data_IF_353536378453
#
_entry.id   IF_353536378453
#
_cell.length_a   1.000
_cell.length_b   1.000
_cell.length_c   1.000
_cell.angle_alpha   90.00
_cell.angle_beta   90.00
_cell.angle_gamma   90.00
#
_symmetry.space_group_name_H-M   'P 1'
#
loop_
_entity.id
_entity.type
_entity.pdbx_description
1 polymer ?
#
# COMPACT_ATOMS: atom_id res chain seq x y z
N UNK A 1 -11.98 8.42 10.53
CA UNK A 1 -10.62 8.21 10.62
C UNK A 1 -9.54 9.13 10.63
N UNK A 2 -8.54 9.07 11.40
CA UNK A 2 -7.39 10.22 11.75
C UNK A 2 -5.58 9.53 11.96
N UNK A 3 -4.87 10.26 11.12
CA UNK A 3 -3.79 9.70 11.50
C UNK A 3 -2.97 9.71 13.81
N UNK A 4 -2.77 8.81 14.06
CA UNK A 4 -2.82 8.39 15.38
C UNK A 4 -0.94 9.03 16.02
N UNK A 5 -0.80 9.05 16.68
CA UNK A 5 0.51 9.32 17.14
C UNK A 5 1.55 8.05 16.83
N UNK A 6 1.03 6.96 16.96
CA UNK A 6 2.44 5.82 15.77
C UNK A 6 2.21 5.92 14.78
N UNK A 7 1.53 7.33 13.88
CA UNK A 7 1.93 7.54 12.19
C UNK A 7 1.01 6.29 11.57
N UNK A 8 0.04 6.07 12.26
CA UNK A 8 -1.40 5.38 11.22
C UNK A 8 -2.58 5.68 11.25
N UNK A 9 -3.09 5.58 10.00
CA UNK A 9 -4.40 6.07 9.87
C UNK A 9 -5.63 4.98 10.51
N UNK A 10 -5.95 6.00 11.51
CA UNK A 10 -7.24 4.93 12.00
C UNK A 10 -8.97 5.56 12.38
N UNK A 11 -9.66 4.58 12.65
CA UNK A 11 -10.92 4.65 13.03
C UNK A 11 -12.02 3.40 13.79
N UNK A 12 -12.56 4.01 14.48
CA UNK A 12 -13.96 2.67 15.21
C UNK A 12 -13.52 1.33 14.42
N UNK A 13 -12.71 0.64 14.52
CA UNK A 13 -12.52 -1.17 13.73
C UNK A 13 -11.66 -1.05 12.44
N UNK A 14 -11.54 -0.17 12.36
CA UNK A 14 -10.55 0.09 10.80
C UNK A 14 -9.08 1.04 10.88
N UNK A 15 -8.09 0.19 11.05
CA UNK A 15 -6.69 1.24 10.99
C UNK A 15 -6.18 0.73 9.29
N UNK A 16 -5.55 1.94 8.46
CA UNK A 16 -4.71 1.54 7.71
C UNK A 16 -2.65 2.02 8.20
N UNK A 17 -2.28 1.00 7.85
CA UNK A 17 -0.96 1.20 7.84
C UNK A 17 0.01 1.54 6.23
N UNK A 18 1.07 2.29 6.41
CA UNK A 18 1.64 2.68 5.15
C UNK A 18 3.16 2.39 5.64
N UNK A 19 3.97 1.30 4.92
CA UNK A 19 5.28 0.82 5.33
C UNK A 19 5.77 1.25 6.41
N UNK A 20 5.16 0.51 7.32
CA UNK A 20 5.25 0.39 8.75
C UNK A 20 6.58 -1.04 9.29
N UNK A 21 7.00 -1.31 8.19
CA UNK A 21 7.66 -2.53 7.49
C UNK A 21 8.23 -2.13 6.21
N UNK A 22 9.46 -3.00 5.53
CA UNK A 22 9.62 -2.83 4.55
C UNK A 22 10.23 -4.32 3.52
N UNK A 23 10.22 -4.89 2.71
CA UNK A 23 10.20 -5.91 1.84
C UNK A 23 12.05 -6.23 2.51
N UNK A 24 11.50 -7.41 3.04
CA UNK A 24 13.10 -8.22 3.10
C UNK A 24 13.98 -8.40 1.35
N UNK A 25 15.58 -8.00 1.49
CA UNK A 25 16.40 -7.37 -0.01
C UNK A 25 16.48 -8.76 -0.82
N UNK A 26 15.91 -9.93 -0.15
CA UNK A 26 15.88 -10.98 -1.07
C UNK A 26 14.43 -11.79 -1.37
N UNK A 27 13.52 -11.34 -0.23
CA UNK A 27 12.48 -12.23 -0.22
C UNK A 27 11.23 -11.54 0.10
N UNK A 28 10.62 -10.89 -1.73
CA UNK A 28 9.91 -9.54 -1.63
C UNK A 28 8.15 -10.07 -1.76
N UNK A 29 8.15 -11.48 -1.54
CA UNK A 29 6.83 -11.53 -1.73
C UNK A 29 6.00 -12.04 -0.51
N UNK A 30 6.84 -11.30 1.21
CA UNK A 30 6.35 -11.13 2.12
C UNK A 30 4.68 -10.40 2.33
N UNK A 31 4.08 -11.22 3.28
CA UNK A 31 2.76 -10.81 2.89
C UNK A 31 2.35 -9.80 4.30
N UNK A 32 2.98 -8.91 4.71
CA UNK A 32 3.51 -8.04 6.02
C UNK A 32 3.89 -6.16 5.72
N UNK A 33 3.91 -5.85 4.27
CA UNK A 33 4.41 -4.94 4.25
C UNK A 33 3.55 -3.85 3.49
N UNK A 34 4.41 -2.61 2.72
CA UNK A 34 3.85 -1.83 2.48
C UNK A 34 2.52 -0.99 2.87
N UNK A 35 1.47 -0.97 2.06
CA UNK A 35 0.14 -0.71 2.53
C UNK A 35 -0.76 -1.64 3.29
N UNK A 36 -1.14 -1.63 4.22
CA UNK A 36 -1.68 -2.92 5.07
C UNK A 36 -3.30 -2.47 5.51
N UNK A 37 -4.07 -3.48 5.85
CA UNK A 37 -5.35 -2.57 6.19
C UNK A 37 -5.65 -4.13 7.49
N UNK A 38 -6.53 -3.33 8.47
CA UNK A 38 -6.46 -3.90 9.90
C UNK A 38 -7.77 -3.52 9.57
N UNK A 39 -8.83 -4.91 10.03
CA UNK A 39 -10.25 -4.95 10.39
C UNK A 39 -10.63 -5.45 11.62
N UNK A 40 -10.99 -4.97 12.54
CA UNK A 40 -11.09 -5.76 14.35
C UNK A 40 -10.00 -6.51 14.41
N UNK A 41 -8.43 -5.62 14.69
CA UNK A 41 -7.25 -5.89 14.64
C UNK A 41 -6.89 -7.42 14.10
N UNK A 42 -7.86 -7.82 12.84
CA UNK A 42 -6.98 -8.80 11.71
C UNK A 42 -6.89 -8.10 10.66
N UNK A 43 -5.43 -8.42 10.34
CA UNK A 43 -4.99 -7.84 8.74
C UNK A 43 -5.58 -8.75 7.60
N UNK A 44 -6.53 -7.63 6.80
CA UNK A 44 -7.59 -8.34 5.66
C UNK A 44 -6.79 -8.32 4.48
N UNK A 45 -6.05 -7.07 4.37
CA UNK A 45 -5.24 -6.76 2.90
C UNK A 45 -3.75 -6.05 3.07
N UNK A 46 -2.89 -6.56 2.48
CA UNK A 46 -1.24 -6.17 2.43
C UNK A 46 -0.80 -6.40 1.29
N UNK A 47 0.40 -5.63 1.14
CA UNK A 47 1.33 -5.58 -0.25
C UNK A 47 0.46 -4.29 -0.88
N UNK A 48 0.23 -3.36 -0.48
CA UNK A 48 -0.82 -2.06 -1.49
C UNK A 48 0.47 -1.55 -1.86
N UNK A 49 1.05 -1.64 -3.27
CA UNK A 49 2.04 -0.64 -3.72
C UNK A 49 1.71 -1.24 -5.33
N UNK A 50 2.68 0.06 -6.42
CA UNK A 50 3.19 -0.35 -7.46
C UNK A 50 3.78 -1.62 -7.55
N UNK A 51 3.26 -2.34 -8.73
CA UNK A 51 4.29 -4.18 -9.20
C UNK A 51 4.46 -4.02 -10.24
N UNK A 52 5.36 -4.80 -10.58
CA UNK A 52 5.96 -4.58 -12.58
C UNK A 52 4.93 -5.67 -13.08
N UNK A 53 4.32 -6.45 -12.33
CA UNK A 53 4.00 -7.92 -12.66
C UNK A 53 2.46 -7.80 -11.86
N UNK A 54 1.49 -8.47 -12.49
CA UNK A 54 0.22 -8.82 -12.59
C UNK A 54 -0.12 -9.81 -10.78
N UNK A 55 0.46 -10.66 -10.73
CA UNK A 55 1.31 -11.68 -9.97
C UNK A 55 2.53 -12.00 -9.36
N UNK A 56 2.68 -10.70 -8.57
CA UNK A 56 4.36 -11.03 -7.96
C UNK A 56 4.71 -12.14 -7.32
N UNK A 57 5.75 -12.57 -8.17
CA UNK A 57 7.20 -13.58 -7.36
C UNK A 57 7.76 -13.12 -6.43
N UNK A 58 8.50 -14.23 -5.77
CA UNK A 58 9.23 -14.03 -4.40
C UNK A 58 10.57 -13.46 -4.86
N UNK A 59 10.98 -13.53 -5.97
CA UNK A 59 12.01 -12.46 -6.77
C UNK A 59 11.72 -11.13 -7.56
N UNK A 60 10.60 -10.65 -7.84
CA UNK A 60 9.60 -9.84 -8.08
C UNK A 60 10.41 -8.45 -8.33
N UNK A 61 10.63 -7.48 -8.72
CA UNK A 61 11.38 -6.34 -8.17
C UNK A 61 9.88 -5.73 -7.54
N UNK A 62 10.48 -4.94 -6.78
CA UNK A 62 9.63 -4.10 -5.57
C UNK A 62 10.02 -2.82 -5.57
N UNK A 63 9.37 -1.69 -5.45
CA UNK A 63 9.86 -0.03 -5.38
C UNK A 63 10.71 0.14 -4.20
N UNK A 64 11.85 0.80 -4.49
CA UNK A 64 12.07 1.51 -3.12
C UNK A 64 12.23 2.55 -2.75
N UNK A 65 11.77 1.93 -1.39
CA UNK A 65 11.05 3.38 -0.22
C UNK A 65 12.54 4.31 -0.45
N UNK A 66 12.19 5.58 -0.26
CA UNK A 66 12.72 6.48 -0.23
C UNK A 66 12.40 7.27 1.17
N UNK A 67 11.36 7.85 1.44
CA UNK A 67 10.95 8.07 2.60
C UNK A 67 9.44 8.07 3.21
N UNK A 68 9.17 8.08 4.19
CA UNK A 68 7.46 8.36 4.70
C UNK A 68 7.12 9.43 5.74
N UNK A 69 5.49 9.75 5.26
CA UNK A 69 5.44 10.80 5.93
C UNK A 69 4.27 10.55 6.33
N UNK A 70 3.72 10.86 7.85
CA UNK A 70 2.09 10.90 8.57
C UNK A 70 1.67 12.56 9.01
N UNK A 71 1.07 12.72 7.98
CA UNK A 71 0.20 13.90 8.21
C UNK A 71 -0.74 14.05 8.92
N UNK A 72 -0.56 14.09 10.19
CA UNK A 72 -1.79 14.57 11.21
C UNK A 72 -3.10 15.76 11.22
N UNK A 73 -2.57 16.67 10.70
CA UNK A 73 -3.59 17.73 10.41
C UNK A 73 -4.19 17.41 8.74
N UNK A 74 -3.96 16.80 8.07
CA UNK A 74 -4.96 16.27 6.89
C UNK A 74 -5.29 15.00 6.86
N UNK A 75 -4.95 14.31 7.98
CA UNK A 75 -5.20 12.68 8.34
C UNK A 75 -4.95 11.99 6.94
N UNK A 76 -3.59 11.87 6.28
CA UNK A 76 -2.45 11.54 5.03
C UNK A 76 -1.44 10.80 5.86
N UNK A 77 -1.39 9.67 4.73
CA UNK A 77 0.14 9.26 4.91
C UNK A 77 0.74 9.03 3.46
N UNK A 78 1.64 9.09 3.42
CA UNK A 78 2.56 9.37 2.03
C UNK A 78 4.09 8.45 2.19
N UNK A 79 4.28 7.80 0.89
CA UNK A 79 5.03 7.15 0.98
C UNK A 79 5.86 7.74 0.10
N UNK A 80 7.06 7.88 -0.24
CA UNK A 80 8.20 8.50 -1.62
C UNK A 80 8.91 6.79 -2.00
N UNK A 81 8.71 6.72 -3.31
CA UNK A 81 8.96 5.08 -3.74
C UNK A 81 9.58 5.47 -5.24
N UNK A 82 10.57 4.59 -5.47
CA UNK A 82 11.57 4.57 -6.67
C UNK A 82 11.31 3.18 -7.23
N UNK A 83 11.34 2.95 -9.02
CA UNK A 83 11.84 1.88 -9.75
C UNK A 83 13.52 2.54 -10.56
N UNK A 84 14.18 2.30 -9.78
CA UNK A 84 15.70 2.94 -10.43
C UNK A 84 15.93 2.74 -11.38
N UNK A 85 16.40 1.98 -11.98
CA UNK A 85 16.33 0.75 -13.11
C UNK A 85 15.82 1.25 -14.11
N UNK A 86 14.31 1.93 -13.82
CA UNK A 86 12.86 2.13 -14.75
C UNK A 86 12.62 3.86 -14.93
N UNK A 87 13.92 4.85 -14.61
CA UNK A 87 13.52 6.07 -14.20
C UNK A 87 11.72 6.42 -13.70
N UNK A 88 11.31 5.42 -13.38
CA UNK A 88 9.49 5.88 -12.33
C UNK A 88 10.37 6.25 -10.59
N UNK A 89 9.77 7.17 -10.14
CA UNK A 89 9.18 7.72 -9.20
C UNK A 89 8.42 8.06 -8.72
N UNK A 90 7.30 7.68 -8.06
CA UNK A 90 6.49 8.18 -7.32
C UNK A 90 5.88 8.42 -5.48
N UNK A 91 5.04 9.29 -5.51
CA UNK A 91 4.23 8.95 -4.17
C UNK A 91 3.38 8.07 -3.61
N UNK A 92 3.24 7.22 -3.19
CA UNK A 92 1.68 6.75 -2.71
C UNK A 92 1.18 7.46 -1.42
N UNK A 93 0.02 7.97 -1.73
CA UNK A 93 -1.20 8.89 -1.08
C UNK A 93 -2.22 7.40 -0.59
N UNK A 94 -1.81 7.37 0.82
CA UNK A 94 -3.10 7.09 1.64
C UNK A 94 -4.17 8.32 2.73
N UNK A 95 -4.95 9.05 1.77
CA UNK A 95 -5.59 9.91 2.32
C UNK A 95 -7.32 9.82 3.12
N UNK A 96 -7.77 9.97 4.55
CA UNK A 96 -8.62 9.64 4.63
C UNK A 96 -9.95 10.05 4.67
N UNK A 97 -11.18 9.51 3.92
CA UNK A 97 -12.43 10.32 3.25
C UNK A 97 -13.57 9.56 3.83
N UNK A 98 -14.89 10.40 3.97
CA UNK A 98 -15.80 9.64 4.40
C UNK A 98 -16.24 8.40 3.87
N UNK A 99 -15.95 7.19 4.96
CA UNK A 99 -16.20 5.92 5.22
C UNK A 99 -14.76 4.91 4.57
N UNK A 100 -13.94 5.45 4.52
CA UNK A 100 -12.89 5.01 4.36
C UNK A 100 -11.55 5.82 3.99
N UNK A 101 -10.76 4.97 2.70
CA UNK A 101 -9.55 6.08 2.37
C UNK A 101 -9.47 6.02 0.64
N UNK A 102 -8.67 7.32 0.65
CA UNK A 102 -8.65 7.20 -0.82
C UNK A 102 -7.33 6.67 -0.93
N UNK A 103 -6.60 5.56 -2.04
CA UNK A 103 -5.51 5.84 -2.56
C UNK A 103 -5.07 6.38 -3.88
N UNK A 104 -3.97 6.74 -4.03
CA UNK A 104 -3.18 7.22 -5.14
C UNK A 104 -1.84 7.24 -5.22
N UNK A 105 -1.76 6.98 -6.79
CA UNK A 105 -0.37 6.82 -6.99
C UNK A 105 -0.30 8.25 -7.80
N UNK A 106 0.88 9.35 -7.29
CA UNK A 106 0.93 10.29 -7.77
C UNK A 106 2.31 10.41 -8.88
N UNK A 107 2.37 10.45 -9.64
CA UNK A 107 3.97 10.79 -10.23
C UNK A 107 4.07 12.21 -11.01
N UNK A 108 4.84 12.66 -10.58
CA UNK A 108 5.36 13.76 -11.22
C UNK A 108 5.94 13.98 -12.67
N UNK A 109 6.23 12.86 -13.28
CA UNK A 109 6.44 12.25 -14.37
C UNK A 109 5.67 11.28 -15.44
N UNK A 110 5.30 11.62 -16.31
CA UNK A 110 4.81 10.37 -17.13
C UNK A 110 5.22 9.15 -17.11
N UNK A 111 4.15 8.21 -16.86
CA UNK A 111 4.64 7.13 -16.55
C UNK A 111 5.54 6.64 -17.77
N UNK A 112 6.81 5.86 -17.72
CA UNK A 112 7.35 5.03 -18.76
C UNK A 112 7.12 4.48 -19.53
N UNK A 113 7.00 4.76 -20.61
CA UNK A 113 6.54 3.67 -21.75
C UNK A 113 7.06 2.13 -21.69
N UNK A 114 7.82 1.55 -21.19
CA UNK A 114 8.05 0.19 -20.94
C UNK A 114 7.64 -0.08 -20.23
N UNK A 115 6.77 0.70 -19.08
CA UNK A 115 5.86 -0.19 -18.02
C UNK A 115 4.40 0.12 -18.11
N UNK A 116 4.23 0.75 -19.73
CA UNK A 116 2.94 1.00 -19.59
C UNK A 116 2.02 -0.49 -20.17
N UNK A 117 1.38 -1.13 -19.17
CA UNK A 117 0.48 -1.96 -18.75
C UNK A 117 1.11 -3.28 -18.20
N UNK A 118 2.24 -2.61 -17.45
CA UNK A 118 3.14 -3.71 -16.81
C UNK A 118 2.69 -3.03 -15.18
N UNK A 119 3.05 -1.99 -14.72
CA UNK A 119 3.13 -1.30 -13.65
C UNK A 119 1.53 -0.99 -13.61
N UNK A 120 1.47 -1.62 -12.05
CA UNK A 120 -0.12 -1.42 -11.70
C UNK A 120 -0.06 -1.72 -10.39
N UNK A 121 -0.82 -0.96 -9.79
CA UNK A 121 -1.08 -1.08 -8.10
C UNK A 121 -1.81 -2.40 -8.37
N UNK A 122 -1.07 -3.16 -6.91
CA UNK A 122 -1.71 -4.63 -6.70
C UNK A 122 -1.85 -4.57 -4.99
N UNK A 123 -3.11 -4.65 -4.56
CA UNK A 123 -3.61 -5.18 -2.70
C UNK A 123 -4.10 -6.23 -3.04
N UNK A 124 -3.46 -7.15 -1.90
CA UNK A 124 -3.43 -8.50 -1.73
C UNK A 124 -4.34 -8.87 -0.44
N UNK A 125 -5.58 -9.00 -1.03
CA UNK A 125 -6.56 -9.65 0.02
C UNK A 125 -6.04 -10.43 1.02
N UNK A 126 -5.94 -10.73 1.78
CA UNK A 126 -6.07 -12.13 2.76
C UNK A 126 -7.36 -12.09 3.56
N UNK A 127 -8.62 -12.33 3.19
CA UNK A 127 -9.75 -12.22 3.78
C UNK A 127 -10.08 -13.45 4.87
N UNK A 128 -8.77 -13.96 5.32
CA UNK A 128 -9.12 -15.59 6.11
C UNK A 128 -10.47 -15.61 6.87
N UNK A 129 -10.78 -14.59 7.34
CA UNK A 129 -12.12 -14.23 8.31
C UNK A 129 -13.34 -14.39 7.61
N UNK A 130 -13.31 -14.05 6.46
CA UNK A 130 -14.33 -13.90 5.65
C UNK A 130 -14.60 -15.86 4.49
N UNK A 131 -13.17 -15.88 4.38
CA UNK A 131 -13.29 -17.58 3.53
C UNK A 131 -14.63 -18.56 3.88
N UNK A 132 -14.94 -18.91 3.12
CA UNK A 132 -16.50 -19.96 3.13
C UNK A 132 -17.48 -19.11 4.13
N UNK A 133 -17.53 -17.94 4.30
CA UNK A 133 -18.81 -16.98 4.85
C UNK A 133 -19.55 -16.47 4.22
N UNK A 134 -20.78 -16.42 3.75
CA UNK A 134 -21.84 -15.80 3.36
C UNK A 134 -22.04 -14.65 4.31
N UNK A 135 -22.29 -13.35 3.64
CA UNK A 135 -22.35 -12.52 4.27
C UNK A 135 -23.61 -11.82 3.07
N UNK A 136 -24.59 -10.96 4.16
CA UNK A 136 -25.69 -10.22 3.68
C UNK A 136 -25.22 -8.92 4.02
N UNK A 137 -25.41 -7.76 2.79
CA UNK A 137 -25.70 -6.44 2.96
C UNK A 137 -26.74 -6.14 3.25
#
# INVERSE_FOLDING_TARGET
>A
MKVTDKNYLDTQGFSVFLYDSTYHPIFVDQKNTAMEMILHGQRIATNGDVRLMPTPEQWDLVATLKDRDADKANSRLTADLAFPTFDLSYTLEVAAEPGGVKVSINLDKPLPQKLAGRAGFNLEFLPSIYMGKAYLV
#
